data_IF_282429843688
#
_entry.id   IF_282429843688
#
_cell.length_a   1.000
_cell.length_b   1.000
_cell.length_c   1.000
_cell.angle_alpha   90.00
_cell.angle_beta   90.00
_cell.angle_gamma   90.00
#
_symmetry.space_group_name_H-M   'P 1'
#
loop_
_entity.id
_entity.type
_entity.pdbx_description
1 polymer ?
#
# COMPACT_ATOMS: atom_id res chain seq x y z
N UNK A 1 -7.36 -22.37 53.48
CA UNK A 1 -7.49 -20.97 53.00
C UNK A 1 -6.60 -20.04 52.47
N UNK A 2 -6.73 -20.08 50.99
CA UNK A 2 -5.92 -19.38 49.73
C UNK A 2 -6.57 -18.09 49.59
N UNK A 3 -6.02 -17.40 49.69
CA UNK A 3 -6.62 -16.26 48.95
C UNK A 3 -6.17 -16.00 47.31
N UNK A 4 -7.21 -15.58 46.88
CA UNK A 4 -7.16 -15.26 45.41
C UNK A 4 -7.18 -13.61 45.30
N UNK A 5 -5.61 -13.34 44.06
CA UNK A 5 -5.54 -11.70 44.23
C UNK A 5 -6.39 -11.63 43.24
N UNK A 6 -7.21 -10.27 43.66
CA UNK A 6 -7.82 -9.66 42.84
C UNK A 6 -7.51 -9.23 41.84
N UNK A 7 -7.94 -9.04 40.84
CA UNK A 7 -7.55 -8.48 39.06
C UNK A 7 -8.26 -6.94 39.03
N UNK A 8 -7.79 -5.88 39.59
CA UNK A 8 -7.70 -4.92 39.09
C UNK A 8 -7.89 -4.53 37.54
N UNK A 9 -9.49 -4.46 37.26
CA UNK A 9 -9.61 -3.92 35.89
C UNK A 9 -8.70 -2.63 35.34
N UNK A 10 -7.99 -2.87 34.81
CA UNK A 10 -7.40 -1.72 34.04
C UNK A 10 -8.57 -1.30 33.00
N UNK A 11 -9.83 -0.57 33.05
CA UNK A 11 -10.26 0.24 32.36
C UNK A 11 -10.19 1.72 31.86
N UNK A 12 -9.55 1.58 30.75
CA UNK A 12 -8.97 2.94 29.97
C UNK A 12 -9.06 2.97 28.51
N UNK A 13 -10.28 2.31 27.93
CA UNK A 13 -10.62 2.29 26.52
C UNK A 13 -10.07 3.65 25.88
N UNK A 14 -8.78 3.95 25.18
CA UNK A 14 -8.50 5.40 24.77
C UNK A 14 -9.81 5.57 24.08
N UNK A 15 -10.16 6.82 24.27
CA UNK A 15 -10.90 7.98 23.29
C UNK A 15 -11.27 6.93 21.61
N UNK A 16 -12.22 6.62 21.38
CA UNK A 16 -12.22 6.24 19.79
C UNK A 16 -12.25 7.49 18.74
N UNK A 17 -11.34 8.31 18.31
CA UNK A 17 -10.95 9.11 17.56
C UNK A 17 -12.28 9.18 16.31
N UNK A 18 -13.00 9.98 16.78
CA UNK A 18 -13.90 10.13 15.74
C UNK A 18 -13.75 9.94 14.24
N UNK A 19 -14.39 9.38 14.03
CA UNK A 19 -14.67 9.03 12.20
C UNK A 19 -14.32 10.25 10.98
N UNK A 20 -13.52 9.96 10.80
CA UNK A 20 -13.53 11.24 9.50
C UNK A 20 -14.28 11.69 8.44
N UNK A 21 -14.77 12.71 8.66
CA UNK A 21 -15.74 12.73 8.04
C UNK A 21 -14.70 13.90 6.85
N UNK A 22 -15.80 13.02 5.78
CA UNK A 22 -15.53 13.91 4.26
C UNK A 22 -16.69 14.96 4.26
N UNK A 23 -15.85 16.08 4.71
CA UNK A 23 -17.18 17.67 4.74
C UNK A 23 -17.59 18.05 3.31
N UNK A 24 -16.79 17.65 2.54
CA UNK A 24 -17.39 17.79 0.88
C UNK A 24 -18.89 17.02 0.64
N UNK A 25 -18.19 15.58 0.45
CA UNK A 25 -19.63 14.98 0.52
C UNK A 25 -20.67 15.07 1.23
N UNK A 26 -20.64 15.66 2.43
CA UNK A 26 -21.49 15.45 3.43
C UNK A 26 -22.12 16.88 2.78
N UNK A 27 -21.80 17.80 2.86
CA UNK A 27 -22.42 18.94 2.09
C UNK A 27 -23.08 18.89 0.43
N UNK A 28 -22.86 17.91 -0.01
CA UNK A 28 -23.80 17.99 -1.50
C UNK A 28 -24.72 16.89 -1.13
N UNK A 29 -24.34 15.91 0.20
CA UNK A 29 -25.72 15.32 0.56
C UNK A 29 -26.69 16.62 1.44
N UNK A 30 -26.43 16.69 2.50
CA UNK A 30 -27.19 17.67 3.30
C UNK A 30 -27.64 19.07 2.56
N UNK A 31 -27.17 19.55 1.15
CA UNK A 31 -27.29 21.09 1.00
C UNK A 31 -28.97 21.23 0.90
N UNK A 32 -29.57 20.39 0.89
CA UNK A 32 -31.19 19.93 0.31
C UNK A 32 -31.63 20.77 1.83
N UNK A 33 -31.12 19.64 3.18
CA UNK A 33 -31.66 19.88 4.48
C UNK A 33 -31.15 21.17 5.10
N UNK A 34 -30.20 21.67 4.40
CA UNK A 34 -30.05 23.24 5.51
C UNK A 34 -30.99 24.07 5.18
N UNK A 35 -31.01 25.13 6.71
CA UNK A 35 -31.91 26.12 6.51
C UNK A 35 -30.75 27.03 5.27
N UNK A 36 -32.03 28.44 5.26
CA UNK A 36 -30.74 29.40 4.24
C UNK A 36 -30.03 30.07 4.49
N UNK A 37 -30.07 30.41 5.94
CA UNK A 37 -28.65 30.88 6.97
C UNK A 37 -27.10 29.77 6.29
N UNK A 38 -27.51 28.82 6.46
CA UNK A 38 -26.53 27.72 6.66
C UNK A 38 -26.06 27.40 5.21
N UNK A 39 -26.98 28.03 4.48
CA UNK A 39 -26.83 27.55 3.02
C UNK A 39 -25.58 28.81 2.49
N UNK A 40 -26.35 29.92 2.72
CA UNK A 40 -24.89 31.12 3.02
C UNK A 40 -23.34 30.69 3.44
N UNK A 41 -23.50 30.12 4.69
CA UNK A 41 -22.04 29.60 5.08
C UNK A 41 -21.87 28.54 4.32
N UNK A 42 -22.27 27.53 3.96
CA UNK A 42 -22.01 26.56 2.53
C UNK A 42 -21.82 27.22 1.43
N UNK A 43 -22.54 28.27 1.09
CA UNK A 43 -21.98 28.86 -0.64
C UNK A 43 -20.39 29.51 -0.11
N UNK A 44 -20.05 29.84 1.10
CA UNK A 44 -18.61 30.76 1.42
C UNK A 44 -17.89 29.71 1.46
N UNK A 45 -18.46 28.38 1.78
CA UNK A 45 -17.45 27.34 2.19
C UNK A 45 -16.61 26.66 0.82
N UNK A 46 -18.13 26.84 0.04
CA UNK A 46 -17.80 26.05 -1.24
C UNK A 46 -17.31 26.37 -2.21
N UNK A 47 -16.90 28.14 -2.53
CA UNK A 47 -15.99 29.15 -3.43
C UNK A 47 -14.92 28.92 -2.72
N UNK A 48 -14.62 28.26 -1.91
CA UNK A 48 -13.04 28.14 -1.33
C UNK A 48 -13.02 27.57 -0.56
N UNK A 49 -12.82 26.15 -0.29
CA UNK A 49 -12.65 25.41 0.70
C UNK A 49 -11.32 25.67 1.68
N UNK A 50 -9.89 25.41 0.67
CA UNK A 50 -8.74 26.04 1.11
C UNK A 50 -9.15 26.88 2.33
N UNK A 51 -9.62 28.65 1.26
CA UNK A 51 -9.60 29.73 2.47
C UNK A 51 -10.01 29.70 3.59
N UNK A 52 -11.43 28.68 3.58
CA UNK A 52 -12.09 27.82 4.65
C UNK A 52 -11.27 27.28 5.68
N UNK A 53 -10.48 26.67 5.96
CA UNK A 53 -9.53 25.88 6.56
C UNK A 53 -9.14 26.95 7.26
N UNK A 54 -8.62 28.03 7.05
CA UNK A 54 -8.09 29.07 7.70
C UNK A 54 -8.49 30.06 8.47
N UNK A 55 -9.73 30.22 8.21
CA UNK A 55 -10.72 31.09 8.48
C UNK A 55 -11.61 31.01 10.26
N UNK A 56 -10.94 31.95 11.11
CA UNK A 56 -11.71 31.73 11.82
C UNK A 56 -13.13 31.44 11.91
N UNK A 57 -14.14 31.40 12.75
CA UNK A 57 -15.35 31.31 13.27
C UNK A 57 -15.81 32.51 12.39
N UNK A 58 -15.32 33.58 13.16
CA UNK A 58 -15.85 35.34 12.99
C UNK A 58 -15.56 35.57 11.82
N UNK A 59 -14.63 35.00 10.91
CA UNK A 59 -14.37 35.62 9.43
C UNK A 59 -15.26 34.96 9.05
N UNK A 60 -15.50 33.50 8.83
CA UNK A 60 -16.77 32.97 8.14
C UNK A 60 -18.04 32.94 8.30
N UNK A 61 -18.51 33.58 9.35
CA UNK A 61 -19.66 34.27 10.20
C UNK A 61 -19.86 35.74 9.13
N UNK A 62 -18.95 36.74 9.08
CA UNK A 62 -19.12 38.17 8.38
C UNK A 62 -19.16 37.57 7.21
N UNK A 63 -18.21 36.78 6.83
CA UNK A 63 -18.35 36.59 4.92
C UNK A 63 -19.49 36.13 4.56
N UNK A 64 -20.21 35.08 5.07
CA UNK A 64 -21.63 34.26 4.93
C UNK A 64 -22.57 35.80 5.84
N UNK A 65 -22.27 36.50 6.06
CA UNK A 65 -23.64 37.77 6.75
C UNK A 65 -24.65 36.96 7.91
N UNK A 66 -23.95 36.08 8.93
CA UNK A 66 -24.31 35.59 9.23
C UNK A 66 -24.13 35.53 10.99
N UNK A 67 -24.53 35.46 11.86
CA UNK A 67 -23.84 34.83 13.42
C UNK A 67 -22.81 33.81 13.59
N UNK A 68 -21.75 33.93 14.19
CA UNK A 68 -21.47 32.63 14.78
C UNK A 68 -22.11 31.39 15.53
N UNK A 69 -22.85 31.59 15.99
CA UNK A 69 -23.70 30.44 16.28
C UNK A 69 -24.71 30.05 14.80
N UNK A 70 -25.00 30.14 13.69
CA UNK A 70 -24.89 29.75 12.96
C UNK A 70 -24.34 29.13 12.16
N UNK A 71 -22.41 29.81 12.22
CA UNK A 71 -21.44 28.71 11.62
C UNK A 71 -21.37 27.64 12.43
N UNK A 72 -21.76 27.14 14.13
CA UNK A 72 -21.66 26.67 14.48
C UNK A 72 -22.82 25.16 14.71
N UNK A 73 -24.44 25.84 14.30
CA UNK A 73 -24.94 24.99 13.44
C UNK A 73 -25.28 24.14 12.31
N UNK A 74 -24.50 24.81 10.73
CA UNK A 74 -23.85 24.21 9.88
C UNK A 74 -22.81 23.35 10.17
N UNK A 75 -21.63 23.48 11.28
CA UNK A 75 -20.98 22.65 11.66
C UNK A 75 -21.82 21.08 12.23
N UNK A 76 -22.45 21.19 12.79
CA UNK A 76 -23.10 20.16 13.38
C UNK A 76 -23.79 19.54 11.99
N UNK A 77 -24.60 20.45 11.75
CA UNK A 77 -25.58 20.11 10.60
C UNK A 77 -24.61 19.02 9.17
N UNK A 78 -23.30 18.83 9.45
CA UNK A 78 -22.06 18.40 8.60
C UNK A 78 -21.61 17.37 9.39
N UNK A 79 -22.35 16.87 10.95
CA UNK A 79 -21.97 15.76 11.35
C UNK A 79 -20.69 16.51 12.39
N UNK A 80 -20.06 17.35 12.62
CA UNK A 80 -18.96 18.00 13.11
C UNK A 80 -19.34 18.40 14.26
N UNK A 81 -18.88 18.15 15.76
CA UNK A 81 -19.71 18.83 17.08
C UNK A 81 -18.82 20.05 17.28
N UNK A 82 -17.58 20.34 16.74
CA UNK A 82 -17.35 22.28 16.39
C UNK A 82 -16.71 22.82 15.19
N UNK A 83 -16.87 23.66 15.13
CA UNK A 83 -16.10 24.55 14.40
C UNK A 83 -14.49 23.93 13.99
N UNK A 84 -13.92 23.82 15.06
CA UNK A 84 -12.31 23.38 14.70
C UNK A 84 -12.30 21.72 14.38
N UNK A 85 -13.41 21.18 14.74
CA UNK A 85 -13.45 19.98 14.48
C UNK A 85 -13.75 19.36 12.83
N UNK A 86 -14.93 20.89 12.22
CA UNK A 86 -14.85 21.24 11.17
C UNK A 86 -13.84 21.13 9.89
N UNK A 87 -12.94 22.31 10.81
CA UNK A 87 -11.26 22.57 9.68
C UNK A 87 -10.86 21.69 10.16
N UNK A 88 -10.87 20.67 10.84
CA UNK A 88 -9.76 19.15 10.49
C UNK A 88 -10.11 18.30 9.80
N UNK A 89 -11.28 17.80 9.74
CA UNK A 89 -11.98 17.13 8.15
C UNK A 89 -12.49 17.77 7.28
N UNK A 90 -12.98 19.01 6.97
CA UNK A 90 -12.07 19.77 5.70
C UNK A 90 -11.05 20.01 5.34
N UNK A 91 -9.82 19.90 6.45
CA UNK A 91 -8.56 20.06 5.99
C UNK A 91 -8.44 18.87 5.41
N UNK A 92 -8.35 17.48 5.96
CA UNK A 92 -8.14 15.95 5.69
C UNK A 92 -8.79 15.51 4.06
N UNK A 93 -10.04 16.05 4.00
CA UNK A 93 -10.92 16.03 3.07
C UNK A 93 -9.82 17.17 1.76
N UNK A 94 -9.64 17.79 1.80
CA UNK A 94 -8.90 19.11 0.87
C UNK A 94 -7.78 17.97 0.34
N UNK A 95 -6.73 17.58 1.45
CA UNK A 95 -5.59 16.47 1.49
C UNK A 95 -5.64 15.49 0.11
N UNK A 96 -7.16 14.65 0.56
CA UNK A 96 -7.40 13.92 -0.54
C UNK A 96 -8.23 14.40 -1.81
N UNK A 97 -8.93 15.35 -1.88
CA UNK A 97 -9.71 16.17 -2.59
C UNK A 97 -8.22 17.09 -3.72
N UNK A 98 -7.53 17.69 -3.23
CA UNK A 98 -6.42 17.79 -3.66
C UNK A 98 -5.56 16.79 -4.95
N UNK A 99 -5.45 15.64 -4.55
CA UNK A 99 -4.88 14.46 -5.36
C UNK A 99 -6.23 13.91 -6.25
N UNK A 100 -7.29 14.38 -5.90
CA UNK A 100 -7.76 14.43 -7.23
C UNK A 100 -8.19 15.59 -8.14
N UNK A 101 -8.63 17.10 -7.43
CA UNK A 101 -8.67 17.84 -8.17
C UNK A 101 -7.77 18.89 -9.10
N UNK A 102 -6.39 18.39 -8.41
CA UNK A 102 -4.98 18.65 -9.15
C UNK A 102 -4.92 17.54 -10.43
N UNK A 103 -5.38 16.54 -10.32
CA UNK A 103 -5.34 16.02 -11.47
C UNK A 103 -6.30 16.16 -12.64
N UNK A 104 -6.60 17.95 -12.97
CA UNK A 104 -7.30 18.59 -13.92
C UNK A 104 -6.75 18.39 -15.38
N UNK A 105 -5.90 17.74 -15.56
CA UNK A 105 -5.55 16.45 -17.42
C UNK A 105 -7.26 15.56 -17.33
N UNK A 106 -7.56 16.54 -17.99
CA UNK A 106 -8.77 15.96 -18.93
C UNK A 106 -8.05 14.12 -19.57
N UNK A 107 -8.48 13.08 -19.34
CA UNK A 107 -7.66 12.13 -20.21
C UNK A 107 -7.98 12.79 -21.67
N UNK A 108 -6.36 12.39 -22.25
CA UNK A 108 -6.24 12.74 -24.09
C UNK A 108 -7.26 12.03 -24.53
N UNK A 109 -8.05 12.64 -24.90
CA UNK A 109 -9.34 11.47 -26.06
C UNK A 109 -8.88 10.92 -26.93
N UNK A 110 -7.84 10.86 -27.07
CA UNK A 110 -7.01 9.75 -28.00
C UNK A 110 -6.36 8.54 -26.89
N UNK A 111 -7.19 7.24 -27.04
CA UNK A 111 -6.60 5.72 -26.63
C UNK A 111 -4.92 5.37 -26.99
N UNK A 112 -4.50 6.33 -28.10
CA UNK A 112 -3.17 6.04 -28.45
C UNK A 112 -2.18 6.52 -27.26
N UNK A 113 -2.63 8.35 -27.46
CA UNK A 113 -1.75 8.68 -26.21
C UNK A 113 -1.63 8.48 -25.19
N UNK A 114 -2.61 7.59 -24.32
CA UNK A 114 -3.49 7.34 -23.34
C UNK A 114 -2.52 6.67 -23.04
N UNK A 115 -2.72 5.61 -23.96
CA UNK A 115 -1.85 3.67 -24.08
C UNK A 115 -0.10 4.47 -23.79
N UNK A 116 0.04 5.62 -24.83
CA UNK A 116 1.83 5.54 -24.77
C UNK A 116 2.05 6.09 -23.26
N UNK A 117 1.49 7.07 -22.76
CA UNK A 117 1.41 7.97 -21.44
C UNK A 117 1.68 6.60 -20.42
N UNK A 118 0.72 5.82 -20.73
CA UNK A 118 0.52 5.02 -19.47
C UNK A 118 1.70 3.73 -19.77
N UNK A 119 2.47 3.39 -20.96
CA UNK A 119 3.24 2.42 -21.00
C UNK A 119 4.96 3.29 -20.75
N UNK A 120 5.33 4.40 -20.97
CA UNK A 120 6.26 5.36 -20.80
C UNK A 120 6.20 5.46 -19.91
N UNK A 121 5.43 5.78 -18.76
CA UNK A 121 5.65 6.24 -16.76
C UNK A 121 5.82 4.62 -16.40
N UNK A 122 5.60 3.07 -16.98
CA UNK A 122 5.86 2.09 -16.56
C UNK A 122 7.28 1.65 -17.07
N UNK A 123 8.02 2.39 -18.12
CA UNK A 123 9.33 2.42 -18.71
C UNK A 123 10.61 3.38 -17.89
N UNK A 124 9.88 4.58 -17.29
CA UNK A 124 10.29 5.38 -16.61
C UNK A 124 10.84 4.96 -15.02
N UNK A 125 9.35 4.23 -14.59
CA UNK A 125 9.40 3.47 -13.19
C UNK A 125 10.49 2.03 -12.96
N UNK A 126 10.66 2.01 -14.60
CA UNK A 126 11.62 0.15 -14.32
C UNK A 126 13.29 1.03 -14.54
N UNK A 127 13.75 1.99 -15.13
CA UNK A 127 14.38 2.77 -15.08
C UNK A 127 14.65 3.28 -14.03
N UNK A 128 14.00 3.88 -13.26
CA UNK A 128 14.52 4.68 -11.89
C UNK A 128 14.82 3.33 -10.73
N UNK A 129 14.18 2.51 -10.60
CA UNK A 129 13.97 1.34 -10.01
C UNK A 129 15.70 0.89 -10.61
N UNK A 130 16.12 0.63 -11.77
CA UNK A 130 17.28 -0.22 -12.11
C UNK A 130 18.41 0.53 -11.32
N UNK A 131 18.69 1.92 -11.81
CA UNK A 131 19.25 3.06 -11.08
C UNK A 131 19.55 2.96 -9.31
N UNK A 132 18.90 2.20 -8.66
CA UNK A 132 18.66 2.07 -7.32
C UNK A 132 18.77 0.39 -6.96
N UNK A 133 18.84 -0.17 -7.48
CA UNK A 133 19.16 -1.45 -7.49
C UNK A 133 20.50 -1.91 -6.63
N UNK A 134 21.25 -2.25 -5.88
CA UNK A 134 22.03 -2.86 -5.06
C UNK A 134 22.46 -4.01 -5.10
N UNK A 135 23.29 -4.50 -6.03
CA UNK A 135 23.79 -5.87 -6.49
C UNK A 135 24.28 -6.66 -5.54
N UNK A 136 24.56 -6.41 -3.94
CA UNK A 136 25.11 -7.06 -3.01
C UNK A 136 23.99 -7.11 -2.02
N UNK A 137 22.95 -6.14 -1.39
CA UNK A 137 21.73 -6.57 -0.86
C UNK A 137 20.84 -7.66 -1.92
N UNK A 138 20.68 -6.91 -3.21
CA UNK A 138 20.34 -8.27 -4.13
C UNK A 138 20.54 -9.52 -4.00
N UNK A 139 21.72 -10.01 -3.74
CA UNK A 139 22.19 -11.16 -3.66
C UNK A 139 22.41 -12.08 -1.97
N UNK A 140 22.15 -11.01 -1.19
CA UNK A 140 21.56 -11.57 0.26
C UNK A 140 20.33 -11.56 0.20
N UNK A 141 19.40 -11.18 -0.18
CA UNK A 141 18.06 -11.31 -0.21
C UNK A 141 17.66 -12.87 -1.33
N UNK A 142 18.36 -13.16 -2.12
CA UNK A 142 18.66 -14.41 -2.85
C UNK A 142 18.74 -15.52 -2.40
N UNK A 143 20.15 -15.47 -1.34
CA UNK A 143 20.25 -15.92 -0.32
C UNK A 143 19.41 -16.40 0.34
N UNK A 144 19.24 -15.44 1.67
CA UNK A 144 18.35 -15.63 2.59
C UNK A 144 17.23 -16.26 2.12
N UNK A 145 16.56 -15.98 0.67
CA UNK A 145 15.09 -16.48 0.24
C UNK A 145 15.26 -18.46 -0.09
N UNK A 146 16.21 -18.12 -0.72
CA UNK A 146 17.06 -19.72 -1.44
C UNK A 146 17.49 -20.81 -0.56
N UNK A 147 17.71 -20.78 0.56
CA UNK A 147 18.07 -20.94 1.73
C UNK A 147 17.03 -21.53 2.81
N UNK A 148 15.86 -20.29 3.02
CA UNK A 148 14.49 -20.74 3.70
C UNK A 148 14.07 -21.96 3.64
N UNK A 149 13.48 -22.53 4.60
CA UNK A 149 12.22 -23.61 5.06
C UNK A 149 11.38 -23.56 3.69
N UNK A 150 10.47 -22.18 5.10
CA UNK A 150 9.42 -21.74 4.71
C UNK A 150 9.88 -20.11 4.03
N UNK A 151 8.80 -19.22 2.73
CA UNK A 151 8.87 -17.92 2.77
C UNK A 151 7.59 -18.06 3.26
N UNK A 152 7.02 -16.77 4.21
CA UNK A 152 5.92 -15.89 3.99
C UNK A 152 5.80 -14.29 3.41
N UNK A 153 5.14 -14.37 2.62
CA UNK A 153 5.23 -12.79 1.97
C UNK A 153 3.76 -12.37 2.39
N UNK A 154 4.16 -10.77 3.01
CA UNK A 154 3.25 -10.02 3.33
C UNK A 154 3.06 -8.53 2.55
N UNK A 155 2.02 -8.19 1.94
CA UNK A 155 1.77 -7.08 1.39
C UNK A 155 0.40 -6.80 2.11
N UNK A 156 -0.41 -5.20 1.47
CA UNK A 156 -2.04 -4.89 1.91
C UNK A 156 -1.80 -3.57 1.11
N UNK A 157 -2.88 -3.75 0.85
CA UNK A 157 -3.44 -2.94 -0.11
C UNK A 157 -3.40 -3.44 -1.86
N UNK A 158 -4.38 -2.50 -2.43
CA UNK A 158 -4.55 -2.92 -3.59
C UNK A 158 -3.40 -3.62 -4.96
N UNK A 159 -1.79 -2.39 -4.44
CA UNK A 159 -1.20 -2.98 -5.57
C UNK A 159 -0.22 -4.01 -4.81
N UNK A 160 0.23 -3.79 -3.37
CA UNK A 160 1.06 -5.53 -2.74
C UNK A 160 0.13 -6.27 -2.63
N UNK A 161 -1.11 -6.23 -3.08
CA UNK A 161 -1.71 -7.30 -2.52
C UNK A 161 -1.58 -8.58 -4.14
N UNK A 162 -1.93 -7.97 -4.96
CA UNK A 162 -1.24 -8.40 -6.20
C UNK A 162 0.08 -9.10 -6.46
N UNK A 163 0.80 -8.23 -5.86
CA UNK A 163 2.29 -8.03 -6.06
C UNK A 163 2.83 -9.85 -5.27
N UNK A 164 2.07 -9.83 -3.71
CA UNK A 164 2.20 -10.84 -3.26
C UNK A 164 2.04 -12.06 -3.84
N UNK A 165 0.83 -12.31 -4.44
CA UNK A 165 0.35 -13.30 -5.02
C UNK A 165 1.41 -13.64 -6.36
N UNK A 166 1.58 -12.86 -6.96
CA UNK A 166 2.37 -13.09 -8.04
C UNK A 166 4.10 -13.92 -7.48
N UNK A 167 4.75 -13.19 -6.62
CA UNK A 167 5.30 -13.94 -5.83
C UNK A 167 5.49 -14.92 -5.24
N UNK A 168 4.05 -15.34 -4.93
CA UNK A 168 3.62 -16.58 -4.44
C UNK A 168 3.82 -17.43 -5.41
N UNK A 169 3.31 -17.13 -6.29
CA UNK A 169 3.26 -18.34 -7.76
C UNK A 169 4.89 -18.79 -8.13
N UNK A 170 5.71 -17.73 -7.95
CA UNK A 170 6.74 -17.60 -8.49
C UNK A 170 7.59 -18.73 -7.67
N UNK A 171 8.02 -18.20 -6.44
CA UNK A 171 8.38 -19.35 -5.70
C UNK A 171 8.08 -20.39 -5.53
N UNK A 172 7.03 -20.83 -5.09
CA UNK A 172 5.56 -21.76 -5.24
C UNK A 172 6.33 -23.14 -6.52
N UNK A 173 6.53 -22.99 -7.44
CA UNK A 173 6.94 -23.85 -8.68
C UNK A 173 8.44 -23.58 -8.78
N UNK A 174 8.98 -23.05 -7.46
CA UNK A 174 10.26 -23.94 -8.09
C UNK A 174 10.48 -24.95 -6.55
N UNK A 175 8.89 -25.13 -6.24
CA UNK A 175 9.00 -26.34 -5.13
C UNK A 175 9.68 -25.42 -3.49
N UNK A 176 9.12 -24.75 -2.89
CA UNK A 176 9.82 -23.79 -1.90
C UNK A 176 7.96 -24.01 -1.28
N UNK A 177 7.84 -24.02 -0.03
CA UNK A 177 6.49 -23.50 0.43
C UNK A 177 6.93 -22.44 0.86
N UNK A 178 5.39 -21.79 0.19
CA UNK A 178 5.53 -20.63 0.28
C UNK A 178 3.91 -20.18 0.61
N UNK A 179 3.60 -19.18 1.69
CA UNK A 179 1.99 -18.41 1.86
C UNK A 179 2.42 -17.13 1.74
N UNK A 180 1.42 -16.28 1.02
CA UNK A 180 0.92 -14.97 0.79
C UNK A 180 -0.08 -14.48 1.93
N UNK A 181 0.02 -13.48 2.47
CA UNK A 181 -0.89 -13.09 3.49
C UNK A 181 -1.56 -11.81 3.11
N UNK A 182 -2.58 -11.06 2.81
CA UNK A 182 -2.76 -9.65 2.66
C UNK A 182 -3.52 -9.21 3.84
N UNK A 183 -4.15 -10.50 4.89
CA UNK A 183 -4.92 -9.65 6.09
C UNK A 183 -4.29 -9.02 6.84
N UNK A 184 -3.85 -8.11 7.65
CA UNK A 184 -3.08 -7.53 8.65
C UNK A 184 -3.38 -8.50 9.96
N UNK A 185 -4.30 -8.99 10.36
CA UNK A 185 -4.56 -9.92 11.48
C UNK A 185 -3.66 -11.64 11.26
N UNK A 186 -4.01 -12.32 9.77
CA UNK A 186 -3.33 -13.20 9.51
C UNK A 186 -1.97 -13.14 9.60
N UNK A 187 -1.11 -11.87 8.95
CA UNK A 187 -0.14 -11.76 8.97
C UNK A 187 0.97 -11.80 10.24
N UNK A 188 0.02 -11.04 11.42
CA UNK A 188 0.90 -11.18 13.07
C UNK A 188 0.32 -12.91 12.84
N UNK A 189 -0.15 -13.79 13.20
CA UNK A 189 -0.64 -14.83 13.31
C UNK A 189 0.85 -15.83 12.34
N UNK A 190 1.07 -15.44 11.43
CA UNK A 190 1.65 -15.95 10.90
C UNK A 190 3.12 -15.68 10.85
N UNK A 191 3.44 -14.58 11.21
CA UNK A 191 4.52 -14.49 11.61
C UNK A 191 4.99 -14.75 13.33
N UNK A 192 4.06 -15.07 14.24
CA UNK A 192 4.47 -15.54 15.35
C UNK A 192 4.59 -16.92 15.33
N UNK A 193 4.38 -17.66 14.51
CA UNK A 193 4.95 -19.09 13.53
C UNK A 193 6.22 -19.37 13.27
N UNK A 194 6.74 -18.15 12.90
CA UNK A 194 7.82 -18.41 12.02
C UNK A 194 9.18 -18.88 13.21
N UNK A 195 10.12 -19.51 12.58
CA UNK A 195 11.35 -19.60 13.64
C UNK A 195 12.67 -19.39 12.68
N UNK A 196 13.58 -19.38 13.48
CA UNK A 196 15.29 -19.29 12.78
C UNK A 196 15.30 -20.67 11.69
N UNK A 197 15.52 -20.40 9.95
CA UNK A 197 15.63 -21.14 8.89
C UNK A 197 14.35 -20.84 8.18
N UNK A 198 13.41 -20.38 8.61
CA UNK A 198 12.45 -19.40 7.79
C UNK A 198 12.43 -18.20 7.19
N UNK A 199 11.72 -17.46 6.36
CA UNK A 199 11.91 -16.03 5.77
C UNK A 199 10.63 -15.49 5.74
N UNK A 200 10.77 -13.82 5.94
CA UNK A 200 9.73 -13.10 5.06
C UNK A 200 9.56 -12.57 4.26
N UNK A 201 9.60 -12.16 2.97
CA UNK A 201 8.99 -11.40 1.72
C UNK A 201 8.28 -10.04 2.33
N UNK A 202 8.71 -9.18 2.53
CA UNK A 202 7.74 -8.07 2.80
C UNK A 202 7.61 -6.53 1.58
N UNK A 203 6.61 -6.40 1.11
CA UNK A 203 6.13 -5.52 0.21
C UNK A 203 5.72 -4.66 0.53
N UNK A 204 5.46 -3.29 0.21
CA UNK A 204 5.52 -2.06 0.91
C UNK A 204 5.62 -0.94 0.16
N UNK A 205 4.87 -0.01 -0.97
CA UNK A 205 6.11 0.95 -1.34
C UNK A 205 6.04 2.10 -0.52
N UNK A 206 5.20 2.42 0.43
CA UNK A 206 5.12 3.39 1.57
C UNK A 206 5.90 2.92 2.55
N UNK A 207 6.29 2.09 2.80
CA UNK A 207 6.67 1.09 3.82
C UNK A 207 6.12 1.56 5.04
N UNK A 208 4.75 2.10 5.34
CA UNK A 208 3.84 2.72 6.53
C UNK A 208 2.86 1.78 6.74
N UNK A 209 2.65 1.00 6.17
CA UNK A 209 1.47 -0.25 6.18
C UNK A 209 1.60 -0.40 7.95
N UNK A 210 1.06 -0.20 8.87
CA UNK A 210 1.39 -0.61 10.85
C UNK A 210 1.24 -2.32 10.38
N UNK A 211 0.11 -2.62 9.50
CA UNK A 211 0.33 -4.47 10.08
C UNK A 211 1.60 -5.33 9.00
N UNK A 212 1.97 -4.94 8.03
CA UNK A 212 3.20 -5.16 7.52
C UNK A 212 4.36 -4.95 8.45
N UNK A 213 4.73 -3.56 8.71
CA UNK A 213 5.59 -3.53 10.15
C UNK A 213 5.41 -4.34 11.16
N UNK A 214 4.55 -4.11 11.65
CA UNK A 214 4.35 -5.19 12.51
C UNK A 214 4.51 -6.63 12.28
N UNK A 215 4.02 -7.46 11.55
CA UNK A 215 4.86 -8.77 11.42
C UNK A 215 6.38 -8.77 10.73
N UNK A 216 6.41 -8.36 10.36
CA UNK A 216 8.25 -8.04 10.01
C UNK A 216 8.57 -8.32 11.62
N UNK A 217 8.68 -7.10 12.19
CA UNK A 217 8.91 -6.95 13.90
C UNK A 217 8.58 -8.43 14.59
N UNK A 218 7.89 -9.16 14.15
CA UNK A 218 7.51 -10.03 15.61
C UNK A 218 8.23 -11.24 14.58
N UNK A 219 8.02 -11.30 13.15
CA UNK A 219 8.81 -12.38 12.43
C UNK A 219 10.26 -12.50 13.04
N UNK A 220 10.74 -11.31 12.89
CA UNK A 220 12.17 -11.38 13.31
C UNK A 220 12.22 -11.43 14.17
N UNK A 221 12.07 -11.12 15.58
CA UNK A 221 11.92 -11.84 16.63
C UNK A 221 11.78 -12.92 17.22
N UNK A 222 11.18 -13.63 16.68
CA UNK A 222 11.21 -15.51 16.41
C UNK A 222 12.42 -15.32 15.35
N UNK A 223 13.45 -14.66 15.09
CA UNK A 223 14.50 -15.37 14.40
C UNK A 223 14.56 -15.78 13.09
N UNK A 224 13.48 -15.40 12.12
CA UNK A 224 13.24 -15.56 10.62
C UNK A 224 13.96 -14.66 10.15
N UNK A 225 14.30 -14.93 9.01
CA UNK A 225 15.07 -14.06 8.49
C UNK A 225 14.53 -13.05 7.28
N UNK A 226 14.43 -10.96 7.55
CA UNK A 226 13.02 -10.81 7.20
C UNK A 226 13.84 -9.79 5.44
N UNK A 227 13.01 -10.01 4.45
CA UNK A 227 13.48 -8.98 3.59
C UNK A 227 12.23 -8.15 2.74
N UNK A 228 12.80 -7.04 2.65
CA UNK A 228 11.53 -6.08 2.67
C UNK A 228 11.72 -4.57 1.04
N UNK A 229 10.94 -4.85 0.36
CA UNK A 229 10.40 -4.41 -0.55
C UNK A 229 10.24 -2.96 -0.51
N UNK A 230 11.07 -1.77 -0.46
CA UNK A 230 9.87 -0.62 0.19
C UNK A 230 10.98 0.28 -0.21
N UNK A 231 10.47 1.81 0.32
CA UNK A 231 11.10 2.83 0.86
C UNK A 231 12.37 3.02 2.04
N UNK A 232 13.76 3.44 1.49
CA UNK A 232 14.72 3.53 2.43
C UNK A 232 14.04 4.93 3.49
N UNK A 233 14.51 4.70 4.97
CA UNK A 233 14.27 5.26 5.90
C UNK A 233 12.57 5.00 6.51
N UNK A 234 11.84 4.23 6.11
CA UNK A 234 10.59 3.88 6.67
C UNK A 234 10.50 3.06 7.64
N UNK A 235 9.50 2.61 8.12
CA UNK A 235 9.08 1.80 9.32
C UNK A 235 9.39 0.14 9.07
N UNK A 236 9.13 0.02 7.67
CA UNK A 236 9.32 -1.18 7.25
C UNK A 236 10.95 -1.57 6.75
N UNK A 237 11.53 -0.36 6.32
CA UNK A 237 12.74 -0.79 6.36
C UNK A 237 13.83 -0.51 7.67
N UNK A 238 13.36 -0.13 8.68
CA UNK A 238 14.11 -0.41 10.03
C UNK A 238 13.65 -0.64 10.69
N UNK A 239 12.65 -2.34 10.53
CA UNK A 239 12.65 -3.31 10.90
C UNK A 239 12.63 -5.01 10.42
N UNK A 240 13.21 -4.67 8.95
CA UNK A 240 13.70 -5.97 8.07
C UNK A 240 15.38 -5.69 8.09
N UNK A 241 15.65 -7.29 7.95
CA UNK A 241 17.15 -7.24 8.15
C UNK A 241 18.03 -6.84 6.55
N UNK A 242 17.05 -7.33 5.26
CA UNK A 242 17.76 -7.04 3.93
C UNK A 242 16.63 -5.73 3.83
N UNK A 243 17.03 -4.82 3.30
CA UNK A 243 15.98 -4.12 2.45
C UNK A 243 16.58 -3.52 1.17
N UNK A 244 15.80 -4.17 0.04
CA UNK A 244 15.66 -3.96 -1.29
C UNK A 244 14.84 -2.43 -1.24
N UNK A 245 15.94 -1.22 -1.90
CA UNK A 245 15.59 -0.05 -1.10
C UNK A 245 14.98 0.72 -2.27
N UNK A 246 13.82 0.67 -2.76
CA UNK A 246 13.44 1.29 -3.89
C UNK A 246 12.14 2.34 -3.78
N UNK A 247 12.57 3.75 -4.42
CA UNK A 247 12.02 4.67 -4.56
C UNK A 247 11.17 5.18 -5.45
N UNK A 248 9.86 4.81 -5.96
CA UNK A 248 9.38 4.59 -6.95
C UNK A 248 8.62 6.13 -6.96
N UNK A 249 8.85 7.27 -7.83
CA UNK A 249 7.40 8.34 -7.99
C UNK A 249 6.51 8.28 -8.09
N UNK A 250 5.63 8.18 -7.89
CA UNK A 250 3.81 7.88 -7.57
C UNK A 250 3.63 9.49 -8.05
N UNK A 251 2.87 9.46 -9.57
CA UNK A 251 2.09 10.50 -10.28
C UNK A 251 1.11 11.15 -9.28
N UNK A 252 1.09 12.25 -9.32
CA UNK A 252 -0.01 13.27 -8.58
C UNK A 252 -1.50 12.75 -9.41
N UNK A 253 -1.56 12.28 -10.24
CA UNK A 253 -2.90 11.70 -10.95
C UNK A 253 -3.55 10.28 -10.53
N UNK A 254 -4.73 10.50 -9.55
CA UNK A 254 -4.99 9.62 -8.71
C UNK A 254 -5.63 8.55 -9.68
N UNK A 255 -6.21 9.04 -10.74
CA UNK A 255 -6.73 8.17 -11.81
C UNK A 255 -5.82 7.14 -12.67
N UNK A 256 -4.72 7.66 -13.08
CA UNK A 256 -3.55 6.92 -13.43
C UNK A 256 -3.22 5.65 -12.26
N UNK A 257 -3.06 4.37 -12.99
CA UNK A 257 -2.58 3.33 -12.09
C UNK A 257 -1.27 3.83 -11.40
N UNK A 258 -1.14 3.00 -10.37
CA UNK A 258 0.51 3.03 -9.70
C UNK A 258 1.74 2.78 -10.18
N UNK A 259 2.66 3.26 -10.59
CA UNK A 259 3.58 2.91 -11.58
C UNK A 259 4.59 1.84 -10.24
N UNK A 260 4.98 1.68 -9.46
CA UNK A 260 5.84 1.55 -8.63
C UNK A 260 5.89 0.08 -8.46
N UNK A 261 4.33 -0.87 -9.10
CA UNK A 261 3.88 -1.88 -8.78
C UNK A 261 4.80 -2.82 -10.00
N UNK A 262 5.23 -2.18 -11.29
CA UNK A 262 5.77 -2.78 -12.14
C UNK A 262 7.56 -2.92 -11.70
N UNK A 263 8.14 -1.88 -11.16
CA UNK A 263 9.23 -1.99 -10.26
C UNK A 263 9.24 -2.87 -9.19
N UNK A 264 8.45 -3.34 -8.49
CA UNK A 264 7.96 -4.37 -7.44
C UNK A 264 8.23 -5.38 -8.08
N UNK A 265 7.62 -5.61 -8.89
CA UNK A 265 7.57 -7.05 -10.35
C UNK A 265 8.93 -8.04 -10.72
N UNK A 266 9.33 -6.28 -10.98
CA UNK A 266 10.98 -6.68 -11.54
C UNK A 266 11.48 -7.46 -10.76
N UNK A 267 11.87 -6.93 -9.46
CA UNK A 267 12.67 -7.22 -7.94
C UNK A 267 12.17 -8.57 -7.92
N UNK A 268 10.87 -8.44 -7.68
CA UNK A 268 10.32 -10.17 -7.59
C UNK A 268 10.85 -10.96 -8.69
N UNK A 269 10.67 -10.41 -9.73
CA UNK A 269 11.16 -11.84 -10.85
C UNK A 269 12.67 -12.00 -11.01
N UNK A 270 13.63 -10.85 -10.47
CA UNK A 270 15.14 -10.92 -10.21
C UNK A 270 15.10 -12.11 -8.81
N UNK A 271 14.42 -11.64 -7.75
CA UNK A 271 14.46 -12.59 -6.85
C UNK A 271 14.53 -14.20 -7.40
N UNK A 272 13.13 -14.34 -8.05
CA UNK A 272 12.56 -15.44 -8.34
C UNK A 272 14.02 -15.94 -9.53
N UNK A 273 13.87 -15.57 -10.12
CA UNK A 273 14.98 -16.06 -10.63
C UNK A 273 16.61 -16.54 -10.43
N UNK A 274 17.31 -15.58 -9.23
CA UNK A 274 18.16 -15.92 -8.32
C UNK A 274 17.87 -16.94 -7.64
N UNK A 275 17.09 -17.05 -7.36
CA UNK A 275 16.75 -17.96 -5.92
C UNK A 275 16.65 -19.48 -7.35
N UNK A 276 15.70 -19.45 -8.21
CA UNK A 276 16.20 -20.83 -9.22
C UNK A 276 17.70 -21.01 -9.84
N UNK A 277 18.26 -20.12 -10.02
CA UNK A 277 19.87 -20.63 -9.81
C UNK A 277 20.68 -21.36 -8.76
N UNK A 278 20.11 -20.33 -7.61
CA UNK A 278 20.60 -21.25 -6.60
C UNK A 278 20.19 -22.56 -6.03
N UNK A 279 18.83 -22.73 -6.23
CA UNK A 279 18.47 -23.58 -6.01
C UNK A 279 18.55 -25.38 -7.39
N UNK A 280 19.18 -24.82 -8.35
CA UNK A 280 19.64 -25.64 -9.53
C UNK A 280 18.85 -26.31 -9.50
N UNK A 281 19.26 -27.60 -9.79
CA UNK A 281 18.49 -28.65 -10.15
C UNK A 281 17.17 -29.24 -9.49
N UNK A 282 17.04 -29.21 -8.16
CA UNK A 282 15.98 -29.02 -7.64
C UNK A 282 14.78 -27.87 -7.95
N UNK A 283 15.13 -26.90 -8.51
CA UNK A 283 14.11 -26.01 -9.00
C UNK A 283 13.17 -26.67 -10.67
N UNK A 284 14.27 -27.17 -11.71
CA UNK A 284 14.70 -27.51 -12.88
C UNK A 284 13.31 -28.61 -12.75
N UNK A 285 13.54 -29.61 -11.52
CA UNK A 285 13.09 -30.65 -11.78
C UNK A 285 11.80 -30.40 -10.58
N UNK A 286 11.51 -29.01 -9.83
CA UNK A 286 10.13 -29.39 -9.69
C UNK A 286 9.26 -28.27 -10.83
N UNK A 287 9.72 -27.74 -11.68
CA UNK A 287 9.34 -26.90 -12.77
C UNK A 287 8.87 -27.98 -13.73
N UNK A 288 9.89 -29.04 -14.13
CA UNK A 288 9.69 -30.06 -15.10
C UNK A 288 8.43 -31.07 -14.43
N UNK A 289 8.24 -30.74 -13.50
CA UNK A 289 6.83 -31.85 -12.94
C UNK A 289 5.75 -31.15 -13.28
N UNK A 290 5.48 -29.94 -12.78
CA UNK A 290 4.55 -29.13 -12.67
C UNK A 290 3.90 -29.02 -14.27
N UNK A 291 5.07 -28.72 -15.25
CA UNK A 291 5.03 -29.13 -16.74
C UNK A 291 4.38 -30.11 -17.27
N UNK A 292 4.98 -31.46 -16.46
CA UNK A 292 4.34 -32.70 -17.30
C UNK A 292 3.04 -32.58 -16.57
N UNK A 293 2.61 -32.56 -14.97
CA UNK A 293 1.29 -32.60 -14.67
C UNK A 293 0.39 -31.59 -15.73
N UNK A 294 0.47 -30.78 -15.78
CA UNK A 294 -0.37 -29.62 -16.93
C UNK A 294 -0.64 -30.07 -18.06
N UNK A 295 0.12 -30.47 -19.12
CA UNK A 295 0.06 -31.68 -20.20
C UNK A 295 -0.32 -32.90 -19.87
N UNK A 296 -0.59 -33.15 -18.69
CA UNK A 296 -1.59 -34.69 -18.57
C UNK A 296 -3.01 -34.36 -18.62
N UNK A 297 -3.38 -33.19 -18.07
CA UNK A 297 -4.44 -32.63 -18.00
C UNK A 297 -4.95 -31.57 -18.93
N UNK A 298 -4.80 -31.90 -20.19
CA UNK A 298 -4.97 -31.02 -21.60
C UNK A 298 -4.78 -29.87 -21.73
N UNK A 299 -3.86 -29.01 -20.09
CA UNK A 299 -3.63 -27.54 -20.33
C UNK A 299 -2.69 -27.89 -21.30
N UNK A 300 -2.93 -26.39 -22.59
CA UNK A 300 -1.66 -26.28 -23.20
C UNK A 300 -0.57 -25.63 -22.43
N UNK A 301 0.65 -26.02 -22.56
CA UNK A 301 1.79 -25.08 -21.99
C UNK A 301 2.11 -24.37 -23.13
N UNK A 302 2.80 -23.37 -22.96
CA UNK A 302 3.60 -22.89 -24.57
C UNK A 302 4.67 -23.39 -24.75
N UNK A 303 4.90 -24.09 -25.98
CA UNK A 303 6.60 -24.38 -26.09
C UNK A 303 7.58 -23.31 -25.78
N UNK A 304 8.53 -23.79 -24.99
CA UNK A 304 9.66 -22.39 -25.39
C UNK A 304 9.84 -21.57 -25.98
N UNK A 305 9.70 -20.43 -26.52
CA UNK A 305 10.21 -19.88 -27.45
C UNK A 305 11.12 -19.80 -27.70
N UNK A 306 12.14 -20.37 -28.50
CA UNK A 306 13.47 -20.24 -28.92
C UNK A 306 13.46 -19.09 -28.57
N UNK A 307 14.27 -18.17 -28.06
CA UNK A 307 14.18 -16.67 -28.49
C UNK A 307 15.69 -16.29 -29.36
N UNK A 308 15.65 -16.13 -30.17
CA UNK A 308 16.61 -16.18 -31.37
C UNK A 308 17.13 -14.33 -30.50
N UNK A 309 17.01 -13.59 -29.92
CA UNK A 309 17.71 -12.00 -29.37
C UNK A 309 18.72 -12.96 -28.61
N UNK A 310 19.86 -12.44 -28.75
CA UNK A 310 20.99 -12.33 -28.02
C UNK A 310 20.96 -11.09 -26.90
N UNK A 311 20.62 -11.29 -25.98
CA UNK A 311 21.11 -10.08 -25.20
C UNK A 311 22.18 -9.28 -25.96
N UNK A 312 21.94 -8.19 -26.11
CA UNK A 312 23.05 -7.33 -26.94
C UNK A 312 24.20 -6.67 -24.75
N UNK A 313 25.29 -6.83 -25.17
CA UNK A 313 25.91 -6.25 -24.13
C UNK A 313 25.78 -4.90 -23.47
#
# INVERSE_FOLDING_TARGET
MSARPEIKSLAGRPPRRPAAIDVVSRLQRVHGELSPAERDVARVVATDFEAATRMTIAELAARAKVSQPTVTRFCRSLGCASFAEFKINLASTLVVASAYLKSGRTFEDDAGQLANTVMMRAVAALRDCLDQIDGATMEAAIAALAGSRRIDIYGQGGGSAALIEDARLRFFRLGLPVCAYTDGHQQRMSAATLQTGDAVLAISNSGRSKPVVEAVEIARSFGAATVAITRAGTPLAGNADIVIAVAIAEGSNVLMPTTSRYAHMAIIDTLAAGVAARLGDRARESLRRVRYTLARIGIAIPSPVTDPTPLMP
#
